data_IF_793363553759
#
_entry.id   IF_793363553759
#
_cell.length_a   1.000
_cell.length_b   1.000
_cell.length_c   1.000
_cell.angle_alpha   90.00
_cell.angle_beta   90.00
_cell.angle_gamma   90.00
#
_symmetry.space_group_name_H-M   'P 1'
#
loop_
_entity.id
_entity.type
_entity.pdbx_description
1 polymer ?
#
# COMPACT_ATOMS: atom_id res chain seq x y z
N UNK A 1 6.78 -0.62 -8.58
CA UNK A 1 6.34 0.25 -7.69
C UNK A 1 5.52 1.45 -7.98
N UNK A 2 4.49 2.17 -6.95
CA UNK A 2 3.64 2.82 -7.31
C UNK A 2 3.49 3.77 -6.85
N UNK A 3 3.62 5.71 -6.80
CA UNK A 3 3.66 6.38 -6.07
C UNK A 3 2.86 7.00 -5.91
N UNK A 4 2.73 8.24 -4.87
CA UNK A 4 1.34 8.43 -4.69
C UNK A 4 0.20 8.82 -5.85
N UNK A 5 0.87 9.39 -6.43
CA UNK A 5 0.41 10.05 -7.95
C UNK A 5 -0.59 9.05 -8.65
N UNK A 6 0.38 8.03 -8.93
CA UNK A 6 0.14 7.02 -9.80
C UNK A 6 -1.52 6.20 -8.88
N UNK A 7 -1.01 6.06 -7.51
CA UNK A 7 -2.15 5.17 -6.52
C UNK A 7 -3.63 6.05 -6.50
N UNK A 8 -3.71 7.82 -6.75
CA UNK A 8 -4.79 8.51 -6.12
C UNK A 8 -5.33 8.76 -7.63
N UNK A 9 -4.96 7.85 -9.30
CA UNK A 9 -5.41 8.39 -10.22
C UNK A 9 -6.31 6.67 -10.25
N UNK A 10 -5.90 5.69 -9.01
CA UNK A 10 -6.59 4.78 -9.62
C UNK A 10 -7.90 4.47 -8.82
N UNK A 11 -8.83 3.57 -8.99
CA UNK A 11 -10.17 3.72 -8.78
C UNK A 11 -9.84 2.71 -7.03
N UNK A 12 -10.71 3.14 -6.53
CA UNK A 12 -11.26 2.03 -5.21
C UNK A 12 -10.80 0.65 -5.18
N UNK A 13 -11.26 0.15 -6.12
CA UNK A 13 -11.43 -1.05 -6.89
C UNK A 13 -10.08 -1.74 -7.06
N UNK A 14 -9.07 -0.78 -7.85
CA UNK A 14 -7.83 -1.35 -8.10
C UNK A 14 -7.39 -1.19 -6.58
N UNK A 15 -6.89 -0.22 -5.82
CA UNK A 15 -6.05 0.42 -4.97
C UNK A 15 -6.28 -1.23 -3.60
N UNK A 16 -8.08 -1.76 -3.73
CA UNK A 16 -7.99 -2.83 -2.99
C UNK A 16 -7.29 -4.05 -3.36
N UNK A 17 -7.34 -3.83 -4.59
CA UNK A 17 -6.20 -5.21 -4.99
C UNK A 17 -4.90 -5.27 -5.24
N UNK A 18 -4.71 -3.92 -5.07
CA UNK A 18 -3.10 -3.65 -4.88
C UNK A 18 -2.69 -4.07 -3.56
N UNK A 19 -3.67 -3.57 -2.55
CA UNK A 19 -3.62 -3.54 -1.09
C UNK A 19 -3.59 -5.09 -1.22
N UNK A 20 -4.24 -6.14 -1.57
CA UNK A 20 -4.71 -7.64 -1.29
C UNK A 20 -2.93 -7.76 -1.83
N UNK A 21 -2.97 -7.60 -2.59
CA UNK A 21 -1.26 -8.05 -3.19
C UNK A 21 -0.25 -8.09 -1.87
N UNK A 22 -0.40 -6.89 -1.58
CA UNK A 22 0.50 -6.66 -0.59
C UNK A 22 0.13 -7.23 0.76
N UNK A 23 -1.00 -7.85 0.71
CA UNK A 23 -1.66 -8.38 2.28
C UNK A 23 -1.91 -7.61 3.18
N UNK A 24 -2.31 -6.50 2.95
CA UNK A 24 -2.43 -5.42 3.63
C UNK A 24 -3.71 -5.90 3.99
N UNK A 25 -4.01 -6.18 6.10
CA UNK A 25 -5.28 -6.42 6.08
C UNK A 25 -6.14 -5.23 6.46
N UNK A 26 -7.27 -6.03 6.05
CA UNK A 26 -8.70 -5.11 6.30
C UNK A 26 -8.67 -3.93 5.55
N UNK A 27 -7.99 -4.00 3.94
CA UNK A 27 -7.63 -3.25 2.84
C UNK A 27 -9.13 -2.34 2.56
N UNK A 28 -10.81 -3.75 2.51
CA UNK A 28 -11.56 -2.79 2.52
C UNK A 28 -12.61 -2.03 3.29
N UNK A 29 -11.65 -1.39 4.99
CA UNK A 29 -11.89 -0.83 5.89
C UNK A 29 -11.79 0.43 5.44
N UNK A 30 -10.39 0.81 4.96
CA UNK A 30 -9.86 1.99 4.62
C UNK A 30 -10.75 2.82 3.45
N UNK A 31 -10.69 4.29 3.87
CA UNK A 31 -10.72 4.98 2.34
C UNK A 31 -9.57 5.15 1.53
N UNK A 32 -10.09 5.40 0.41
CA UNK A 32 -9.17 5.83 -0.50
C UNK A 32 -7.57 6.21 -0.31
N UNK A 33 -8.15 7.18 0.51
CA UNK A 33 -6.61 8.32 1.17
C UNK A 33 -6.06 6.84 1.90
N UNK A 34 -6.81 7.23 2.69
CA UNK A 34 -6.13 6.11 3.82
C UNK A 34 -5.51 4.92 3.55
N UNK A 35 -5.97 4.06 2.46
CA UNK A 35 -5.68 2.98 1.72
C UNK A 35 -4.10 3.73 0.71
N UNK A 36 -4.23 4.43 0.10
CA UNK A 36 -3.17 4.90 -0.66
C UNK A 36 -2.13 4.87 0.52
N UNK A 37 -1.82 5.41 1.72
CA UNK A 37 -0.76 5.54 2.61
C UNK A 37 -0.44 3.91 2.74
N UNK A 38 -1.42 3.37 3.19
CA UNK A 38 -0.99 2.14 3.34
C UNK A 38 -0.10 0.87 2.82
N UNK A 39 -0.72 1.33 1.50
CA UNK A 39 -0.20 0.78 0.10
C UNK A 39 1.32 1.26 0.12
N UNK A 40 1.88 2.50 0.31
CA UNK A 40 3.12 3.21 0.05
C UNK A 40 3.63 2.86 0.93
N UNK A 41 3.13 2.86 2.69
CA UNK A 41 3.89 1.97 3.55
C UNK A 41 4.39 0.78 3.53
N UNK A 42 3.42 -0.06 2.94
CA UNK A 42 4.05 -1.23 2.60
C UNK A 42 4.67 -2.12 1.74
N UNK A 43 4.69 -1.24 0.27
CA UNK A 43 5.70 -1.09 -0.77
C UNK A 43 7.03 -1.06 -0.27
N UNK A 44 7.11 -0.21 0.18
CA UNK A 44 7.83 0.59 0.97
C UNK A 44 8.98 -0.40 2.19
N UNK A 45 8.17 -1.17 2.98
CA UNK A 45 8.12 -1.54 3.81
C UNK A 45 9.00 -3.17 3.22
N UNK A 46 7.85 -3.72 2.07
CA UNK A 46 8.42 -5.01 1.76
C UNK A 46 9.79 -5.00 1.38
N UNK A 47 9.97 -3.94 0.40
CA UNK A 47 11.21 -3.49 -0.53
C UNK A 47 12.45 -3.46 0.25
N UNK A 48 12.30 -3.00 1.47
CA UNK A 48 13.51 -2.98 2.74
C UNK A 48 13.17 -3.93 3.78
N UNK A 49 12.52 -5.03 3.14
CA UNK A 49 11.95 -6.05 4.26
C UNK A 49 13.22 -6.98 5.01
N UNK A 50 14.34 -6.93 3.98
CA UNK A 50 15.72 -7.91 4.56
C UNK A 50 16.78 -6.62 4.90
N UNK A 51 16.38 -5.34 5.22
CA UNK A 51 16.94 -4.28 5.81
C UNK A 51 16.88 -4.45 7.45
N UNK A 52 17.94 -4.86 8.67
CA UNK A 52 17.62 -4.64 9.96
C UNK A 52 17.19 -3.36 10.28
N UNK A 53 16.19 -2.96 10.58
CA UNK A 53 15.98 -1.69 11.33
C UNK A 53 16.66 -1.99 12.84
N UNK A 54 17.16 -2.09 12.85
CA UNK A 54 17.77 -1.69 14.14
C UNK A 54 18.50 -0.97 14.26
N UNK A 55 18.05 -1.23 14.08
CA UNK A 55 18.65 -0.47 14.22
C UNK A 55 18.73 -0.41 14.50
#
# INVERSE_FOLDING_TARGET
MYNKSQLNDKSMSELQIIAKNLEIAKSDSFEKEELIYKILDEQAFGASKNINPDK
#
